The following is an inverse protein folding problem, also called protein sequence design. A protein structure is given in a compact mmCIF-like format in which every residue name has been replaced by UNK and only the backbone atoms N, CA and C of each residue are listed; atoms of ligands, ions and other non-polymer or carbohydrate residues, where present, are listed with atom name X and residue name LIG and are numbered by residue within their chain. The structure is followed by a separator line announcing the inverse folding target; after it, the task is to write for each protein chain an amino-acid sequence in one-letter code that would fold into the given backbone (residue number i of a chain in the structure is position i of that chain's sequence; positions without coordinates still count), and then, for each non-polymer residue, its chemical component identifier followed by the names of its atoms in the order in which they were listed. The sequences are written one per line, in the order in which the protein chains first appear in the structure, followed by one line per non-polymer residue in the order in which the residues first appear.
data_IF_898288732754
#
_entry.id   IF_898288732754
#
_cell.length_a   1.000
_cell.length_b   1.000
_cell.length_c   1.000
_cell.angle_alpha   90.00
_cell.angle_beta   90.00
_cell.angle_gamma   90.00
#
_symmetry.space_group_name_H-M   'P 1'
#
loop_
_entity.id
_entity.type
_entity.pdbx_description
1 polymer ?
#
# COMPACT_ATOMS: atom_id res chain seq x y z
N UNK A 1 20.07 7.30 -10.86
CA UNK A 1 20.06 7.42 -9.16
C UNK A 1 18.50 7.06 -9.35
N UNK A 2 17.36 6.00 -9.62
CA UNK A 2 15.86 5.91 -9.56
C UNK A 2 15.80 5.59 -8.06
N UNK A 3 14.72 6.25 -7.85
CA UNK A 3 14.03 6.38 -6.36
C UNK A 3 13.03 5.19 -6.49
N UNK A 4 12.74 3.85 -6.32
CA UNK A 4 11.17 3.39 -6.52
C UNK A 4 10.36 4.09 -5.44
N UNK A 5 9.32 4.34 -6.01
CA UNK A 5 8.04 4.79 -5.02
C UNK A 5 6.75 3.68 -5.50
N UNK A 6 6.42 3.02 -4.05
CA UNK A 6 5.25 2.64 -3.76
C UNK A 6 4.01 3.28 -3.67
N UNK A 7 2.87 3.95 -4.41
CA UNK A 7 2.11 4.95 -3.76
C UNK A 7 0.75 4.42 -3.57
N UNK A 8 0.04 4.08 -2.34
CA UNK A 8 -1.29 3.65 -1.45
C UNK A 8 -1.95 4.80 -1.69
N UNK A 9 -3.29 4.94 -2.08
CA UNK A 9 -4.33 6.12 -1.73
C UNK A 9 -5.53 5.25 -1.24
N UNK A 10 -6.05 5.94 -0.05
CA UNK A 10 -7.57 5.10 0.38
C UNK A 10 -8.31 6.60 0.18
N UNK A 11 -9.87 6.16 0.06
CA UNK A 11 -10.75 6.74 0.25
C UNK A 11 -12.00 6.24 1.15
N UNK A 12 -12.21 7.34 2.39
CA UNK A 12 -12.68 6.44 3.64
C UNK A 12 -14.27 6.27 3.41
N UNK A 13 -14.49 5.03 3.76
CA UNK A 13 -15.85 5.10 4.07
C UNK A 13 -16.36 3.40 4.77
N UNK A 14 -16.46 3.26 6.15
CA UNK A 14 -16.60 1.96 6.74
C UNK A 14 -18.22 1.48 6.50
N UNK A 15 -18.06 0.18 6.20
CA UNK A 15 -19.10 -0.73 6.30
C UNK A 15 -18.62 -1.99 5.74
N UNK A 16 -18.08 -3.10 7.15
CA UNK A 16 -18.30 -4.51 7.05
C UNK A 16 -17.44 -5.71 5.95
N UNK A 17 -16.80 -5.92 6.23
CA UNK A 17 -15.74 -6.96 5.87
C UNK A 17 -15.75 -6.68 4.60
N UNK A 18 -15.28 -5.73 3.64
CA UNK A 18 -14.69 -5.86 2.56
C UNK A 18 -13.67 -4.86 3.07
N UNK A 19 -12.23 -4.44 2.93
CA UNK A 19 -11.46 -3.91 2.71
C UNK A 19 -11.52 -3.26 1.92
N UNK A 20 -12.02 -1.78 1.83
CA UNK A 20 -12.20 -0.41 0.98
C UNK A 20 -11.12 -1.13 -0.24
N UNK A 21 -11.35 -0.20 -1.83
CA UNK A 21 -10.23 -0.74 -2.90
C UNK A 21 -9.17 0.48 -2.32
N UNK A 22 -8.13 -0.59 -1.67
CA UNK A 22 -6.66 -0.31 -1.44
C UNK A 22 -5.98 0.03 -2.87
N UNK A 23 -6.01 1.06 -3.55
CA UNK A 23 -5.41 0.72 -4.52
C UNK A 23 -3.77 0.88 -4.51
N UNK A 24 -3.02 -0.06 -5.73
CA UNK A 24 -1.55 -0.26 -5.03
C UNK A 24 -1.01 -0.06 -6.44
N UNK A 25 -0.14 0.82 -6.24
CA UNK A 25 1.16 0.99 -7.76
C UNK A 25 2.31 0.22 -7.35
N UNK A 26 2.57 -0.80 -7.84
CA UNK A 26 3.62 -1.47 -7.97
C UNK A 26 4.51 -0.70 -9.13
N UNK A 27 6.03 0.04 -8.65
CA UNK A 27 6.80 0.15 -9.60
C UNK A 27 8.16 -0.50 -9.37
N UNK A 28 9.07 -0.62 -10.39
CA UNK A 28 9.90 -1.31 -10.14
C UNK A 28 10.82 -1.05 -11.23
N UNK A 29 11.85 -0.12 -10.87
CA UNK A 29 13.11 0.48 -11.61
C UNK A 29 12.07 1.78 -12.71
N UNK A 30 11.15 2.09 -11.83
CA UNK A 30 10.75 3.63 -12.57
C UNK A 30 9.41 3.18 -13.25
N UNK A 31 9.22 1.79 -13.63
CA UNK A 31 8.03 1.28 -14.28
C UNK A 31 7.20 0.18 -13.15
N UNK A 32 5.74 0.83 -13.83
CA UNK A 32 4.65 0.57 -13.55
C UNK A 32 4.21 -0.75 -13.89
N UNK A 33 3.97 -1.63 -12.66
CA UNK A 33 3.53 -2.93 -13.04
C UNK A 33 2.54 -3.66 -12.38
N UNK A 34 1.40 -4.00 -13.77
CA UNK A 34 0.04 -4.58 -13.36
C UNK A 34 -0.11 -5.96 -11.93
N UNK A 35 -0.05 -5.71 -10.80
CA UNK A 35 -0.75 -6.38 -9.81
C UNK A 35 -1.77 -7.02 -10.04
N UNK A 36 -2.06 -8.51 -9.76
CA UNK A 36 -2.95 -9.33 -10.40
C UNK A 36 -4.11 -9.10 -8.75
N UNK A 37 -4.69 -9.84 -8.00
CA UNK A 37 -5.70 -9.91 -7.08
C UNK A 37 -4.98 -10.44 -6.06
N UNK A 38 -4.46 -11.58 -6.47
CA UNK A 38 -3.61 -12.43 -5.69
C UNK A 38 -2.49 -11.70 -4.90
N UNK A 39 -1.76 -11.23 -5.34
CA UNK A 39 -1.13 -10.34 -5.36
C UNK A 39 -1.25 -8.92 -4.62
N UNK A 40 -1.92 -8.44 -5.04
CA UNK A 40 -2.65 -6.98 -4.28
C UNK A 40 -3.23 -7.46 -2.75
N UNK A 41 -4.30 -8.52 -2.80
CA UNK A 41 -4.32 -8.66 -1.07
C UNK A 41 -2.90 -9.30 -0.40
N UNK A 42 -1.93 -9.83 -0.47
CA UNK A 42 -1.05 -10.19 -0.05
C UNK A 42 -0.29 -8.82 0.11
N UNK A 43 0.11 -8.29 -0.63
CA UNK A 43 0.77 -6.77 -0.14
C UNK A 43 0.15 -5.89 0.90
N UNK A 44 -1.33 -5.62 -0.08
CA UNK A 44 -2.15 -4.84 1.02
C UNK A 44 -2.19 -4.97 2.32
N UNK A 45 -2.32 -6.81 2.72
CA UNK A 45 -2.70 -7.05 4.00
C UNK A 45 -1.24 -7.03 4.79
N UNK A 46 0.25 -7.56 4.53
CA UNK A 46 1.23 -7.07 5.02
C UNK A 46 1.10 -5.90 5.04
N UNK A 47 1.50 -4.62 4.16
CA UNK A 47 1.78 -3.66 4.55
C UNK A 47 1.02 -2.34 5.49
N UNK A 48 -0.39 -2.61 5.60
CA UNK A 48 -1.17 -2.31 6.21
C UNK A 48 -1.15 -2.66 7.91
N UNK A 49 -0.72 -3.99 8.19
CA UNK A 49 -0.82 -4.49 8.92
C UNK A 49 0.88 -4.10 9.71
N UNK A 50 1.43 -3.85 8.72
CA UNK A 50 3.18 -3.39 8.95
C UNK A 50 3.09 -2.29 9.56
N UNK A 51 2.28 -0.97 9.07
CA UNK A 51 2.19 0.35 9.06
C UNK A 51 1.47 0.53 10.50
N UNK A 52 0.06 -0.52 10.82
CA UNK A 52 -0.69 -0.56 12.06
C UNK A 52 -0.17 -0.91 13.03
N UNK A 53 1.11 -1.24 13.55
CA UNK A 53 2.02 -2.02 14.49
C UNK A 53 2.67 -0.96 14.68
N UNK A 54 2.97 0.33 13.97
CA UNK A 54 4.03 1.19 13.94
C UNK A 54 3.51 2.03 15.33
N UNK A 55 4.58 2.47 16.40
CA UNK A 55 4.13 3.84 17.04
C UNK A 55 4.20 4.68 16.40
N UNK A 56 3.49 5.67 16.31
CA UNK A 56 3.35 7.17 16.07
C UNK A 56 2.83 7.52 14.79
N UNK A 57 2.16 6.29 14.22
CA UNK A 57 1.63 6.22 13.03
C UNK A 57 -0.10 6.56 13.35
N UNK A 58 -0.62 7.35 12.94
CA UNK A 58 -2.30 7.06 13.35
C UNK A 58 -2.99 6.22 12.35
N UNK A 59 -4.30 5.84 12.48
CA UNK A 59 -4.90 4.94 12.08
C UNK A 59 -5.91 5.38 10.93
N UNK A 60 -5.68 6.87 10.82
CA UNK A 60 -6.12 7.18 9.44
C UNK A 60 -5.36 8.06 8.44
N UNK A 61 -4.42 6.71 8.39
CA UNK A 61 -3.45 7.42 6.83
C UNK A 61 -3.89 7.48 5.66
N UNK A 62 -3.77 8.23 4.79
CA UNK A 62 -4.31 8.39 3.36
C UNK A 62 -3.75 8.11 2.08
N UNK A 63 -2.54 7.77 2.64
CA UNK A 63 -1.16 6.94 1.82
C UNK A 63 0.13 6.87 2.23
N UNK A 64 0.33 5.26 2.40
CA UNK A 64 1.57 4.44 2.60
C UNK A 64 2.23 4.92 1.64
N UNK A 65 3.84 5.01 1.34
CA UNK A 65 5.15 5.12 0.52
C UNK A 65 6.00 4.46 0.94
N UNK A 66 6.39 3.23 0.64
CA UNK A 66 7.13 2.31 0.72
C UNK A 66 8.20 2.25 -0.12
N UNK A 67 10.04 2.84 -0.02
CA UNK A 67 10.70 2.27 -0.69
C UNK A 67 11.75 1.55 -0.36
N UNK A 68 11.93 0.66 -1.41
CA UNK A 68 13.00 -0.53 -1.23
C UNK A 68 14.15 -0.36 -2.25
N UNK A 69 15.59 -0.37 -1.64
CA UNK A 69 16.91 -0.14 -2.35
C UNK A 69 17.43 -1.64 -2.20
N UNK A 70 18.04 -1.66 -3.23
CA UNK A 70 18.90 -3.09 -3.35
C UNK A 70 20.08 -2.74 -3.86
#
# INVERSE_FOLDING_TARGET
MNRKTITAVQHTGYRGYFMEDVDIVLEVDGKNIPVNDFVRKILCGMITGSVGSLRGVEDDWKTINIGLKR
#
